data_IF_336816370532
#
_entry.id   IF_336816370532
#
_cell.length_a   1.000
_cell.length_b   1.000
_cell.length_c   1.000
_cell.angle_alpha   90.00
_cell.angle_beta   90.00
_cell.angle_gamma   90.00
#
_symmetry.space_group_name_H-M   'P 1'
#
loop_
_entity.id
_entity.type
_entity.pdbx_description
1 polymer ?
#
# COMPACT_ATOMS: atom_id res chain seq x y z
N UNK A 1 -5.72 0.94 -6.98
CA UNK A 1 -4.38 0.05 -7.81
C UNK A 1 -3.88 -0.44 -6.92
N UNK A 2 -3.29 -1.85 -7.63
CA UNK A 2 -2.73 -2.67 -7.02
C UNK A 2 -1.52 -3.34 -7.52
N UNK A 3 -0.46 -3.42 -7.00
CA UNK A 3 0.59 -4.12 -8.05
C UNK A 3 1.63 -4.73 -6.72
N UNK A 4 1.52 -6.20 -6.05
CA UNK A 4 2.14 -7.34 -5.36
C UNK A 4 3.38 -7.23 -4.72
N UNK A 5 3.98 -6.81 -5.71
CA UNK A 5 5.86 -6.90 -6.13
C UNK A 5 6.21 -8.42 -5.77
N UNK A 6 7.18 -8.31 -4.42
CA UNK A 6 7.27 -9.64 -4.59
C UNK A 6 6.46 -10.70 -3.71
N UNK A 7 5.51 -10.15 -3.17
CA UNK A 7 4.22 -11.17 -2.74
C UNK A 7 3.19 -11.92 -4.03
N UNK A 8 3.97 -12.58 -4.35
CA UNK A 8 3.48 -13.24 -5.60
C UNK A 8 4.51 -14.29 -5.91
N UNK A 9 4.21 -15.43 -6.42
CA UNK A 9 4.37 -16.15 -7.34
C UNK A 9 4.97 -16.81 -8.89
N UNK A 10 6.26 -17.43 -8.82
CA UNK A 10 6.51 -17.78 -10.49
C UNK A 10 5.44 -18.14 -11.26
N UNK A 11 4.50 -19.18 -10.38
CA UNK A 11 3.37 -19.78 -11.17
C UNK A 11 2.24 -18.65 -11.21
N UNK A 12 2.14 -17.41 -11.41
CA UNK A 12 1.19 -16.22 -11.34
C UNK A 12 1.71 -15.01 -11.77
N UNK A 13 3.45 -15.04 -12.52
CA UNK A 13 3.98 -14.02 -13.34
C UNK A 13 3.81 -14.30 -14.95
N UNK A 14 3.68 -13.73 -15.79
CA UNK A 14 3.73 -13.84 -16.84
C UNK A 14 5.48 -14.55 -17.35
N UNK A 15 4.70 -15.87 -18.07
CA UNK A 15 5.73 -16.73 -18.67
C UNK A 15 6.88 -17.16 -17.57
N UNK A 16 6.23 -17.22 -16.17
CA UNK A 16 6.93 -18.18 -15.32
C UNK A 16 8.06 -17.30 -14.73
N UNK A 17 8.13 -16.00 -14.54
CA UNK A 17 8.99 -14.62 -14.50
C UNK A 17 8.89 -14.59 -12.98
N UNK A 18 10.50 -14.43 -12.56
CA UNK A 18 10.50 -14.08 -11.29
C UNK A 18 9.65 -12.59 -10.75
N UNK A 19 8.74 -12.68 -9.34
CA UNK A 19 8.07 -11.17 -9.19
C UNK A 19 9.41 -10.34 -8.71
N UNK A 20 8.93 -8.86 -9.13
CA UNK A 20 9.68 -8.03 -9.06
C UNK A 20 9.11 -6.97 -7.60
N UNK A 21 10.46 -6.47 -7.11
CA UNK A 21 10.82 -5.64 -5.85
C UNK A 21 11.49 -4.31 -6.00
N UNK A 22 11.54 -3.59 -4.89
CA UNK A 22 12.83 -2.77 -4.48
C UNK A 22 13.92 -3.39 -4.66
N UNK A 23 13.88 -4.85 -3.77
CA UNK A 23 15.24 -5.54 -3.53
C UNK A 23 14.68 -7.02 -3.21
N UNK A 24 16.32 -7.77 -3.98
CA UNK A 24 15.75 -9.29 -4.07
C UNK A 24 15.87 -10.04 -2.60
N UNK A 25 14.80 -10.02 -1.71
CA UNK A 25 13.83 -10.08 -0.41
C UNK A 25 12.95 -10.65 -0.37
N UNK A 26 13.45 -12.30 0.25
CA UNK A 26 12.03 -13.08 0.31
C UNK A 26 11.46 -13.00 2.06
N UNK A 27 10.53 -12.47 2.07
CA UNK A 27 9.70 -12.32 2.90
C UNK A 27 9.49 -13.96 3.59
N UNK A 28 10.29 -14.54 4.21
CA UNK A 28 10.00 -16.10 4.84
C UNK A 28 8.53 -16.38 5.60
N UNK A 29 8.35 -17.56 5.14
CA UNK A 29 6.30 -17.27 5.89
C UNK A 29 5.43 -16.77 5.51
N UNK A 30 6.03 -15.88 4.70
CA UNK A 30 4.40 -14.99 3.37
C UNK A 30 4.05 -15.79 2.48
N UNK A 31 2.83 -16.18 2.54
CA UNK A 31 1.98 -17.28 1.45
C UNK A 31 1.55 -16.25 0.93
N UNK A 32 1.20 -16.72 -0.57
CA UNK A 32 0.12 -16.46 -1.75
C UNK A 32 -0.44 -17.53 -2.12
N UNK A 33 -2.04 -17.04 -2.20
CA UNK A 33 -2.69 -18.19 -2.89
C UNK A 33 -2.21 -18.53 -4.65
N UNK A 34 -1.75 -19.89 -4.80
CA UNK A 34 -1.83 -20.19 -6.38
C UNK A 34 -2.60 -21.33 -6.64
N UNK A 35 -3.07 -21.83 -7.81
CA UNK A 35 -4.05 -22.64 -8.16
C UNK A 35 -2.55 -23.65 -8.98
N UNK A 36 -2.43 -24.80 -8.66
CA UNK A 36 -1.08 -25.18 -9.06
C UNK A 36 -1.75 -26.40 -10.55
N UNK A 37 -3.13 -26.15 -9.93
CA UNK A 37 -3.59 -27.08 -11.21
C UNK A 37 -3.66 -26.83 -12.60
N UNK A 38 -3.99 -25.39 -12.34
CA UNK A 38 -4.92 -24.41 -13.02
C UNK A 38 -6.37 -24.75 -13.45
N UNK A 39 -6.88 -25.37 -12.53
CA UNK A 39 -8.42 -25.35 -12.88
C UNK A 39 -8.99 -24.20 -13.04
N UNK A 40 -8.68 -23.07 -12.65
CA UNK A 40 -9.23 -21.46 -12.80
C UNK A 40 -9.87 -21.83 -11.93
N UNK A 41 -10.09 -19.95 -11.56
CA UNK A 41 -10.95 -19.50 -10.62
C UNK A 41 -12.59 -20.24 -10.65
N UNK A 42 -13.24 -20.85 -10.97
CA UNK A 42 -14.74 -21.54 -11.09
C UNK A 42 -13.88 -23.03 -9.96
N UNK A 43 -13.58 -23.39 -10.07
CA UNK A 43 -13.00 -24.95 -9.30
C UNK A 43 -12.97 -24.16 -7.70
N UNK A 44 -12.79 -23.48 -7.70
CA UNK A 44 -12.47 -23.10 -5.86
C UNK A 44 -11.13 -24.02 -5.42
N UNK A 45 -10.04 -24.05 -5.86
CA UNK A 45 -9.27 -25.02 -5.72
C UNK A 45 -7.62 -24.01 -5.78
N UNK A 46 -6.79 -24.23 -4.80
CA UNK A 46 -5.62 -23.84 -4.54
C UNK A 46 -5.32 -23.92 -3.22
N UNK A 47 -3.93 -23.38 -2.89
CA UNK A 47 -3.26 -23.41 -1.80
C UNK A 47 -2.80 -22.29 -1.75
N UNK A 48 -2.55 -21.95 -0.01
CA UNK A 48 -1.39 -21.14 0.44
C UNK A 48 -0.18 -21.47 0.40
N UNK A 49 1.03 -21.01 -0.84
CA UNK A 49 2.20 -21.42 -0.98
C UNK A 49 3.47 -20.36 -0.52
N UNK A 50 4.40 -20.63 0.25
CA UNK A 50 5.26 -18.88 -0.36
C UNK A 50 5.52 -18.81 -1.30
N UNK A 51 5.77 -17.13 -0.73
CA UNK A 51 5.92 -16.53 -2.13
C UNK A 51 7.66 -16.54 -2.92
N UNK A 52 7.38 -16.73 -4.34
CA UNK A 52 8.88 -16.72 -4.92
C UNK A 52 9.65 -15.73 -4.56
N UNK A 53 11.36 -16.10 -4.43
CA UNK A 53 12.06 -15.09 -4.67
C UNK A 53 11.70 -13.58 -5.60
N UNK A 54 11.83 -12.69 -4.96
CA UNK A 54 11.97 -11.63 -6.52
C UNK A 54 13.11 -11.20 -7.02
N UNK A 55 13.23 -10.50 -7.77
CA UNK A 55 14.24 -9.89 -8.55
C UNK A 55 14.35 -8.37 -8.01
N UNK A 56 15.73 -7.63 -7.87
CA UNK A 56 15.10 -6.17 -7.84
C UNK A 56 15.19 -5.59 -9.02
N UNK A 57 13.87 -4.72 -9.10
CA UNK A 57 14.07 -3.68 -9.86
C UNK A 57 15.17 -2.76 -10.45
N UNK A 58 15.64 -3.44 -11.62
CA UNK A 58 16.65 -2.02 -12.45
C UNK A 58 16.14 -0.85 -12.89
N UNK A 59 16.81 0.32 -12.15
CA UNK A 59 16.17 1.75 -12.14
C UNK A 59 15.20 2.17 -14.02
N UNK A 60 15.65 1.50 -14.66
CA UNK A 60 15.28 1.54 -15.89
C UNK A 60 13.57 0.84 -16.46
N UNK A 61 13.61 0.52 -15.42
CA UNK A 61 11.96 -0.51 -15.23
C UNK A 61 10.92 0.29 -14.41
N UNK A 62 11.59 1.08 -13.63
CA UNK A 62 10.81 1.95 -12.53
C UNK A 62 9.45 2.91 -13.50
N UNK A 63 9.91 3.26 -14.66
CA UNK A 63 9.36 4.51 -15.09
C UNK A 63 7.95 3.82 -15.80
N UNK A 64 8.59 2.50 -16.24
CA UNK A 64 7.44 1.50 -16.94
C UNK A 64 5.96 1.31 -15.75
N UNK A 65 6.51 0.80 -14.66
CA UNK A 65 5.33 0.73 -13.89
C UNK A 65 4.80 1.72 -13.43
N UNK A 66 5.32 2.99 -13.04
CA UNK A 66 4.79 4.64 -12.92
C UNK A 66 3.77 4.60 -13.93
N UNK A 67 4.14 4.04 -15.66
CA UNK A 67 3.42 4.11 -16.67
C UNK A 67 1.74 3.41 -16.43
N UNK A 68 2.31 2.60 -15.68
CA UNK A 68 0.86 1.29 -15.52
C UNK A 68 -0.01 2.03 -14.77
N UNK A 69 0.86 2.79 -13.51
CA UNK A 69 -0.64 3.04 -12.32
C UNK A 69 -1.34 3.98 -13.76
N UNK A 70 -0.73 5.36 -14.33
CA UNK A 70 -1.22 6.33 -14.80
C UNK A 70 -2.20 5.40 -15.62
N UNK A 71 -2.22 4.91 -16.47
CA UNK A 71 -2.62 3.91 -17.44
C UNK A 71 -4.46 3.27 -17.22
N UNK A 72 -3.40 2.52 -15.51
CA UNK A 72 -4.58 1.60 -14.92
C UNK A 72 -5.42 3.15 -14.20
N UNK A 73 -4.88 4.03 -14.07
CA UNK A 73 -6.10 5.18 -14.10
C UNK A 73 -7.11 5.34 -14.67
N UNK A 74 -6.45 6.20 -16.07
CA UNK A 74 -7.19 6.28 -16.87
C UNK A 74 -8.34 5.79 -17.50
N UNK A 75 -7.93 3.84 -17.24
CA UNK A 75 -9.16 2.89 -17.31
C UNK A 75 -9.85 2.82 -15.83
N UNK A 76 -9.47 3.18 -15.26
CA UNK A 76 -10.79 3.00 -13.83
C UNK A 76 -11.55 4.21 -13.99
N UNK A 77 -10.56 5.34 -14.65
CA UNK A 77 -11.64 6.64 -14.85
C UNK A 77 -13.23 6.68 -16.10
N UNK A 78 -12.50 5.52 -16.68
CA UNK A 78 -13.07 5.37 -18.34
C UNK A 78 -14.41 4.11 -17.87
N UNK A 79 -14.33 3.66 -16.65
CA UNK A 79 -15.62 2.57 -16.21
C UNK A 79 -15.96 3.36 -15.07
N UNK A 80 -15.83 4.43 -15.73
CA UNK A 80 -16.84 5.29 -14.46
C UNK A 80 -16.62 5.48 -12.62
N UNK A 81 -15.45 4.81 -12.22
CA UNK A 81 -14.81 5.30 -10.76
C UNK A 81 -15.15 6.60 -10.93
N UNK A 82 -15.43 7.35 -9.55
CA UNK A 82 -15.26 8.27 -9.08
C UNK A 82 -13.56 9.06 -8.48
N UNK A 83 -13.27 8.03 -8.30
CA UNK A 83 -11.85 8.32 -8.19
C UNK A 83 -10.66 7.02 -8.39
N UNK A 84 -9.22 6.85 -7.67
CA UNK A 84 -8.63 5.55 -7.21
C UNK A 84 -7.85 5.70 -5.92
N UNK A 85 -7.70 4.40 -5.38
CA UNK A 85 -6.93 4.22 -4.17
C UNK A 85 -5.77 3.78 -4.63
N UNK A 86 -4.57 4.45 -4.15
CA UNK A 86 -3.68 3.53 -4.74
C UNK A 86 -2.76 2.77 -3.10
N UNK A 87 -2.53 1.26 -4.00
CA UNK A 87 -2.31 0.55 -2.74
C UNK A 87 -0.76 1.33 -2.21
N UNK A 88 -0.78 1.48 -1.19
CA UNK A 88 0.25 2.47 -0.79
C UNK A 88 0.94 1.22 0.70
N UNK A 89 0.33 0.05 1.29
CA UNK A 89 0.16 -0.44 1.89
C UNK A 89 0.33 -2.13 2.02
N UNK A 90 0.09 -2.82 3.35
CA UNK A 90 0.04 -4.31 4.01
C UNK A 90 1.09 -5.14 2.59
N UNK A 91 2.71 -4.75 2.48
CA UNK A 91 3.52 -4.76 2.26
C UNK A 91 3.64 -4.89 0.90
N UNK A 92 3.16 -4.49 0.11
CA UNK A 92 2.81 -4.99 -1.41
C UNK A 92 3.87 -3.32 -2.45
N UNK A 93 4.02 -3.30 -3.65
CA UNK A 93 5.51 -3.18 -4.47
C UNK A 93 5.65 -1.37 -3.08
N UNK A 94 4.82 -0.47 -3.50
CA UNK A 94 5.21 1.06 -2.94
C UNK A 94 5.48 0.49 -1.66
N UNK A 95 5.01 -0.21 -1.05
CA UNK A 95 5.41 -0.11 0.43
C UNK A 95 7.14 -0.76 0.72
N UNK A 96 6.68 -2.03 -0.21
CA UNK A 96 8.42 -2.12 -0.46
C UNK A 96 9.83 -1.44 -0.64
N UNK A 97 9.46 -0.44 -1.31
CA UNK A 97 10.02 0.68 -1.53
C UNK A 97 10.04 1.88 0.01
N UNK A 98 8.94 2.05 0.45
CA UNK A 98 8.89 2.97 1.59
C UNK A 98 9.70 2.09 2.84
N UNK A 99 9.45 1.15 2.80
CA UNK A 99 9.89 0.41 4.58
C UNK A 99 11.52 -0.10 4.17
N UNK A 100 12.18 0.40 5.43
CA UNK A 100 13.91 0.14 5.60
C UNK A 100 14.44 -0.75 5.30
N UNK A 101 13.49 -1.85 5.66
CA UNK A 101 13.95 -3.67 6.19
C UNK A 101 13.95 -4.03 4.53
N UNK A 102 12.80 -3.69 4.06
CA UNK A 102 12.55 -4.22 2.68
C UNK A 102 13.08 -3.49 1.35
N UNK A 103 13.92 -2.52 1.51
CA UNK A 103 14.49 -1.72 0.36
C UNK A 103 15.82 -1.33 0.87
N UNK A 104 16.89 -2.55 0.50
CA UNK A 104 17.90 -2.21 0.56
C UNK A 104 18.78 -1.55 -1.12
N UNK A 105 18.37 -0.91 -1.80
CA UNK A 105 18.86 -0.22 -2.78
C UNK A 105 19.36 0.98 -2.67
N UNK A 106 20.97 1.04 -2.82
CA UNK A 106 21.65 1.87 -2.84
C UNK A 106 21.68 3.01 -4.17
N UNK A 107 21.15 3.19 -4.96
CA UNK A 107 20.14 4.22 -6.20
C UNK A 107 19.48 5.20 -5.66
N UNK A 108 18.98 6.00 -5.91
CA UNK A 108 18.13 7.36 -6.45
C UNK A 108 16.63 6.60 -5.56
N UNK A 109 16.88 5.54 -5.25
CA UNK A 109 15.03 4.98 -4.68
C UNK A 109 15.56 4.00 -3.77
N UNK A 110 16.46 4.10 -2.98
CA UNK A 110 16.88 3.48 -1.36
C UNK A 110 17.64 4.46 -0.60
N UNK A 111 18.10 3.70 0.81
CA UNK A 111 18.51 4.32 1.53
C UNK A 111 18.29 5.46 2.21
N UNK A 112 18.66 6.70 1.80
CA UNK A 112 17.90 7.91 2.73
C UNK A 112 16.53 7.56 2.21
N UNK A 113 15.53 8.76 3.40
CA UNK A 113 14.03 8.47 3.59
C UNK A 113 13.47 9.04 2.08
N UNK A 114 14.37 10.11 1.78
CA UNK A 114 13.87 11.02 0.70
C UNK A 114 13.87 9.90 -0.88
N UNK A 115 14.85 9.41 -0.72
CA UNK A 115 14.62 7.78 -1.77
C UNK A 115 13.21 6.76 -1.72
N UNK A 116 13.34 6.31 -0.30
CA UNK A 116 12.54 5.30 -0.07
C UNK A 116 11.21 6.13 -0.55
N UNK A 117 10.78 7.08 -0.23
CA UNK A 117 9.64 7.68 -0.25
C UNK A 117 9.64 7.95 -1.91
N UNK A 118 10.60 8.14 -2.50
CA UNK A 118 10.43 8.32 -4.15
C UNK A 118 9.77 7.95 -5.21
N UNK A 119 9.72 6.26 -4.97
CA UNK A 119 9.06 5.90 -6.18
C UNK A 119 7.33 6.02 -5.36
N UNK A 120 6.95 6.24 -4.24
CA UNK A 120 5.24 6.33 -3.97
C UNK A 120 5.36 7.98 -4.50
N UNK A 121 6.11 9.15 -4.05
CA UNK A 121 5.77 10.35 -4.97
C UNK A 121 6.06 10.07 -6.42
N UNK A 122 6.25 9.67 -7.42
CA UNK A 122 6.74 9.32 -8.33
C UNK A 122 5.11 8.54 -9.46
N UNK A 123 4.85 7.78 -8.36
CA UNK A 123 3.26 6.80 -8.63
C UNK A 123 2.54 8.11 -8.52
N UNK A 124 2.19 8.68 -7.87
CA UNK A 124 0.73 9.80 -7.10
C UNK A 124 1.09 10.79 -8.08
N UNK A 125 2.02 11.50 -8.22
CA UNK A 125 2.26 12.67 -9.17
C UNK A 125 1.70 12.27 -10.92
N UNK A 126 2.26 10.56 -11.43
CA UNK A 126 1.84 10.22 -12.20
C UNK A 126 0.21 9.79 -12.29
N UNK A 127 -0.35 10.06 -11.63
CA UNK A 127 -1.83 9.17 -11.04
C UNK A 127 -2.46 10.47 -10.80
N UNK A 128 -1.86 11.60 -10.15
CA UNK A 128 -2.37 13.05 -10.00
C UNK A 128 -2.96 13.99 -11.02
N UNK A 129 -1.54 13.99 -12.10
CA UNK A 129 -1.76 14.08 -13.60
C UNK A 129 -2.96 13.48 -14.97
N UNK A 130 -3.54 12.53 -14.08
CA UNK A 130 -4.46 11.82 -14.80
C UNK A 130 -5.58 12.17 -14.10
N UNK A 131 -5.67 11.74 -13.02
CA UNK A 131 -7.14 12.14 -12.17
C UNK A 131 -7.95 13.01 -11.60
N UNK A 132 -6.42 14.06 -11.05
CA UNK A 132 -6.50 15.59 -10.21
C UNK A 132 -6.44 14.77 -9.12
N UNK A 133 -6.26 15.20 -8.18
CA UNK A 133 -5.49 15.41 -6.76
C UNK A 133 -6.33 15.03 -5.93
N UNK A 134 -7.69 16.06 -5.65
CA UNK A 134 -8.95 15.68 -5.38
C UNK A 134 -9.31 13.85 -5.28
N UNK A 135 -9.24 13.25 -6.46
CA UNK A 135 -9.69 11.83 -7.03
C UNK A 135 -9.05 11.08 -7.07
N UNK A 136 -7.64 11.16 -5.96
CA UNK A 136 -6.31 10.27 -5.18
C UNK A 136 -6.67 10.18 -4.27
N UNK A 137 -6.70 8.99 -3.89
CA UNK A 137 -6.41 8.53 -2.47
C UNK A 137 -5.24 7.65 -2.97
N UNK A 138 -4.70 7.48 -0.96
CA UNK A 138 -3.18 7.03 -1.19
C UNK A 138 -3.79 5.65 0.31
N UNK A 139 -3.59 4.87 0.17
CA UNK A 139 -3.37 3.92 1.42
C UNK A 139 -2.33 3.41 2.00
N UNK A 140 -1.98 3.67 3.27
CA UNK A 140 -0.48 3.43 3.85
C UNK A 140 -0.97 2.60 5.26
N UNK A 141 0.47 1.86 5.83
CA UNK A 141 0.31 1.08 6.36
C UNK A 141 1.51 0.80 7.78
N UNK A 142 1.53 1.79 8.62
CA UNK A 142 2.91 2.14 9.11
C UNK A 142 3.33 1.43 10.32
N UNK A 143 2.38 0.19 10.84
CA UNK A 143 2.36 -0.15 11.88
C UNK A 143 2.87 -1.98 11.72
N UNK A 144 2.04 -2.12 10.88
CA UNK A 144 1.40 -3.65 10.61
C UNK A 144 3.17 -4.30 9.69
N UNK A 145 3.15 -5.36 10.00
CA UNK A 145 4.52 -6.14 9.23
C UNK A 145 4.08 -7.56 8.55
N UNK A 146 2.45 -7.98 8.59
CA UNK A 146 2.03 -9.19 8.18
C UNK A 146 3.39 -9.74 7.11
N UNK A 147 2.93 -8.78 6.15
CA UNK A 147 3.49 -9.13 4.65
C UNK A 147 5.38 -8.74 4.69
N UNK A 148 5.75 -8.90 5.67
CA UNK A 148 7.28 -8.77 5.91
C UNK A 148 7.91 -7.44 5.73
N UNK A 149 7.16 -6.56 4.98
CA UNK A 149 7.28 -5.28 5.44
C UNK A 149 7.74 -4.34 6.69
N UNK A 150 9.06 -4.12 6.92
CA UNK A 150 9.32 -3.38 8.27
C UNK A 150 9.66 -2.14 7.70
N UNK A 151 10.04 -1.09 8.63
CA UNK A 151 10.57 -0.03 8.83
C UNK A 151 11.17 0.10 10.17
N UNK A 152 12.56 0.76 10.17
CA UNK A 152 13.14 0.97 11.54
C UNK A 152 12.69 2.15 12.06
N UNK A 153 11.77 3.10 11.39
CA UNK A 153 11.65 4.22 12.10
C UNK A 153 9.99 4.71 11.26
N UNK A 154 8.90 3.99 12.03
CA UNK A 154 8.05 3.81 11.17
C UNK A 154 7.24 5.31 11.15
N UNK A 155 6.84 6.02 12.62
CA UNK A 155 6.61 7.55 12.87
C UNK A 155 7.01 8.13 11.80
N UNK A 156 8.37 8.53 11.83
CA UNK A 156 9.15 9.24 11.15
C UNK A 156 9.04 9.42 9.70
N UNK A 157 8.84 7.91 9.06
CA UNK A 157 9.05 7.78 7.66
C UNK A 157 7.62 7.62 7.10
N UNK A 158 6.56 7.35 8.20
CA UNK A 158 4.85 7.83 7.93
C UNK A 158 4.55 9.34 7.75
N UNK A 159 4.64 9.80 8.54
CA UNK A 159 4.89 11.13 8.66
C UNK A 159 5.32 12.01 7.12
N UNK A 160 6.08 11.46 7.14
CA UNK A 160 7.16 12.35 6.04
C UNK A 160 5.98 11.90 4.28
N UNK A 161 6.12 10.52 4.40
CA UNK A 161 5.02 10.31 3.60
C UNK A 161 3.54 10.83 3.69
N UNK A 162 3.12 11.38 4.59
CA UNK A 162 1.82 12.02 4.73
C UNK A 162 2.21 13.66 4.50
N UNK A 163 2.84 14.21 4.73
CA UNK A 163 3.89 15.48 4.43
C UNK A 163 3.69 15.81 2.80
N UNK A 164 4.37 14.90 2.10
CA UNK A 164 4.36 14.80 0.64
C UNK A 164 3.17 14.33 0.26
N UNK A 165 2.09 13.55 0.68
CA UNK A 165 0.81 13.33 -0.13
C UNK A 165 0.38 14.30 -0.22
N UNK A 166 0.17 15.38 1.37
CA UNK A 166 -0.61 16.75 1.04
C UNK A 166 0.30 17.93 0.52
N UNK A 167 1.22 17.72 0.05
CA UNK A 167 2.09 18.63 -0.90
C UNK A 167 1.77 18.10 -2.26
N UNK A 168 1.24 16.77 -2.46
CA UNK A 168 0.95 16.50 -4.26
C UNK A 168 -0.85 16.51 -4.10
N UNK A 169 -1.41 17.59 -2.72
CA UNK A 169 -2.88 17.51 -3.26
C UNK A 169 -4.26 16.35 -2.98
N UNK A 170 -3.49 15.00 -2.60
CA UNK A 170 -3.92 13.72 -2.71
C UNK A 170 -5.35 13.89 -1.93
N UNK A 171 -6.18 13.62 -1.91
CA UNK A 171 -7.72 13.90 -1.42
C UNK A 171 -7.94 13.42 -0.13
N UNK A 172 -7.60 12.17 -0.53
CA UNK A 172 -7.36 11.06 0.95
C UNK A 172 -6.68 10.01 1.43
N UNK A 173 -5.77 10.31 2.58
CA UNK A 173 -4.79 9.42 3.23
C UNK A 173 -5.73 8.29 4.24
N UNK A 174 -5.77 6.87 3.41
CA UNK A 174 -6.07 6.08 4.29
C UNK A 174 -5.09 4.98 4.98
N UNK A 175 -5.13 5.16 6.23
CA UNK A 175 -4.27 4.14 7.12
C UNK A 175 -4.95 2.74 7.83
N UNK A 176 -3.97 1.87 7.27
CA UNK A 176 -4.21 0.17 7.69
C UNK A 176 -4.13 0.39 9.20
N UNK A 177 -4.52 -0.01 10.39
CA UNK A 177 -4.36 -0.23 11.58
C UNK A 177 -4.46 -1.55 12.02
N UNK A 178 -4.73 -2.41 11.16
CA UNK A 178 -4.33 -3.93 11.48
C UNK A 178 -4.86 -4.40 9.52
N UNK A 179 -4.33 -5.61 9.84
CA UNK A 179 -3.82 -6.71 8.60
C UNK A 179 -4.26 -8.36 9.34
N UNK A 180 -5.52 -8.47 9.20
CA UNK A 180 -5.73 -9.68 9.87
C UNK A 180 -5.82 -9.36 11.33
N UNK A 181 -4.68 -10.21 12.21
CA UNK A 181 -4.64 -10.28 13.77
C UNK A 181 -3.61 -9.43 13.62
N UNK A 182 -2.80 -9.32 13.15
CA UNK A 182 -1.35 -8.13 13.10
C UNK A 182 -2.21 -6.73 13.32
N UNK A 183 -2.51 -6.01 14.65
CA UNK A 183 -3.03 -5.14 14.68
C UNK A 183 -2.27 -4.27 15.79
N UNK A 184 -1.47 -3.72 16.08
CA UNK A 184 -0.47 -3.02 16.69
C UNK A 184 -0.85 -1.92 17.02
N UNK A 185 -1.01 -1.54 18.45
CA UNK A 185 -1.34 0.11 18.83
C UNK A 185 -0.47 0.98 18.18
N UNK A 186 -1.67 1.64 17.12
CA UNK A 186 -1.21 2.51 17.04
C UNK A 186 -1.10 4.23 18.20
N UNK A 187 -0.21 4.70 19.16
CA UNK A 187 -0.51 5.64 19.66
C UNK A 187 -1.27 6.92 19.11
N UNK A 188 -2.31 7.69 19.82
CA UNK A 188 -2.85 8.44 19.77
C UNK A 188 -1.96 9.72 19.20
N UNK A 189 -1.02 9.88 19.77
CA UNK A 189 0.35 11.19 19.53
C UNK A 189 0.67 10.89 18.06
N UNK A 190 0.48 9.66 17.33
CA UNK A 190 0.80 9.49 16.28
C UNK A 190 -0.56 9.71 15.04
N UNK A 191 -1.59 9.67 15.69
CA UNK A 191 -2.56 9.69 14.93
C UNK A 191 -2.89 11.47 14.65
N UNK A 192 -2.86 12.15 15.58
CA UNK A 192 -2.43 13.41 15.57
C UNK A 192 -1.60 14.04 15.24
N UNK A 193 -0.47 13.44 15.00
CA UNK A 193 0.73 14.50 14.01
C UNK A 193 0.61 14.12 12.83
N UNK A 194 -0.23 12.86 12.36
CA UNK A 194 -0.72 12.69 11.40
C UNK A 194 -2.07 13.60 11.00
N UNK A 195 -2.67 14.14 11.73
CA UNK A 195 -3.91 15.26 11.34
C UNK A 195 -3.30 16.56 11.11
N UNK A 196 -2.20 16.55 11.70
CA UNK A 196 -1.59 18.25 12.01
C UNK A 196 -0.83 18.27 10.56
N UNK A 197 -0.47 17.15 9.86
CA UNK A 197 0.78 17.41 8.75
C UNK A 197 -0.54 17.37 7.26
N UNK A 198 -1.40 16.06 7.39
CA UNK A 198 -2.18 15.85 6.37
C UNK A 198 -2.99 16.69 6.40
N UNK A 199 -3.40 17.42 5.11
CA UNK A 199 -4.87 18.60 5.20
C UNK A 199 -5.97 17.90 4.77
N UNK A 200 -5.42 16.72 3.57
CA UNK A 200 -7.16 16.17 3.23
C UNK A 200 -7.84 15.29 4.02
N UNK A 201 -8.22 14.79 3.62
CA UNK A 201 -9.15 13.71 3.90
C UNK A 201 -8.70 12.39 4.89
N UNK A 202 -8.88 11.95 6.11
CA UNK A 202 -8.14 11.06 6.68
C UNK A 202 -8.96 10.10 6.94
N UNK A 203 -8.76 8.65 6.58
CA UNK A 203 -9.74 7.39 6.77
C UNK A 203 -8.90 6.16 8.00
N UNK A 204 -9.19 5.83 8.18
CA UNK A 204 -8.70 4.96 9.36
C UNK A 204 -9.74 3.28 9.32
N UNK A 205 -9.17 2.49 9.48
CA UNK A 205 -9.80 1.03 8.61
C UNK A 205 -8.33 0.06 9.55
N UNK A 206 -9.42 -0.48 10.76
CA UNK A 206 -8.23 -1.90 11.85
C UNK A 206 -9.16 -1.95 12.94
N UNK A 207 -10.02 -3.30 13.07
CA UNK A 207 -10.65 -3.51 14.24
C UNK A 207 -11.94 -2.53 14.86
N UNK A 208 -11.56 -1.85 14.41
CA UNK A 208 -12.89 -0.94 14.70
C UNK A 208 -14.09 -1.25 15.27
N UNK A 209 -14.55 -0.68 16.54
CA UNK A 209 -15.79 -1.01 16.43
C UNK A 209 -17.33 0.64 16.60
N UNK A 210 -18.31 0.22 16.64
CA UNK A 210 -19.09 1.56 16.44
C UNK A 210 -18.64 3.01 17.64
N UNK A 211 -17.78 2.54 19.07
CA UNK A 211 -17.95 3.45 19.77
C UNK A 211 -16.13 3.83 19.21
N UNK A 212 -15.08 3.11 19.12
CA UNK A 212 -13.84 3.18 18.77
C UNK A 212 -13.91 4.49 17.49
N UNK A 213 -14.98 3.99 16.24
CA UNK A 213 -15.21 4.91 15.26
C UNK A 213 -15.63 6.64 15.65
N UNK A 214 -16.70 6.62 16.70
CA UNK A 214 -17.36 7.73 17.27
C UNK A 214 -15.99 8.61 17.89
N UNK A 215 -15.43 7.65 18.89
CA UNK A 215 -14.44 8.33 19.44
C UNK A 215 -13.59 9.03 18.87
N UNK A 216 -12.65 8.27 17.23
CA UNK A 216 -11.87 8.41 16.74
C UNK A 216 -12.53 10.48 16.12
N UNK A 217 -13.77 10.37 15.42
CA UNK A 217 -14.76 11.25 14.83
C UNK A 217 -14.46 12.27 16.01
N UNK A 218 -14.83 12.52 16.89
CA UNK A 218 -14.95 13.28 17.99
C UNK A 218 -13.31 13.83 18.75
N UNK A 219 -12.35 13.03 18.87
CA UNK A 219 -11.00 13.40 19.15
C UNK A 219 -10.32 14.27 17.95
N UNK A 220 -11.14 14.11 16.22
CA UNK A 220 -10.88 14.86 15.80
C UNK A 220 -9.64 14.66 14.70
N UNK A 221 -8.83 13.06 14.88
CA UNK A 221 -7.59 12.96 14.36
C UNK A 221 -8.02 11.94 12.91
N UNK A 222 -9.45 11.91 12.87
CA UNK A 222 -10.19 10.86 11.28
C UNK A 222 -11.54 11.69 10.88
N UNK A 223 -11.18 11.72 9.57
CA UNK A 223 -12.91 12.08 9.07
C UNK A 223 -13.87 10.99 8.75
N UNK A 224 -13.15 9.81 8.44
CA UNK A 224 -13.73 8.74 8.02
C UNK A 224 -13.51 7.46 9.16
N UNK A 225 -13.72 6.45 9.03
CA UNK A 225 -14.02 5.03 9.44
C UNK A 225 -14.04 4.12 8.77
N UNK A 226 -13.21 2.95 8.35
CA UNK A 226 -13.87 2.11 7.28
C UNK A 226 -13.60 0.55 8.18
N UNK A 227 -14.62 0.00 8.27
CA UNK A 227 -14.99 -1.62 8.48
C UNK A 227 -15.36 -2.33 7.33
N UNK A 228 -14.17 -3.08 7.30
CA UNK A 228 -13.76 -4.23 6.62
C UNK A 228 -14.56 -5.67 6.79
N UNK A 229 -14.10 -6.56 8.03
CA UNK A 229 -15.13 -7.57 7.80
C UNK A 229 -16.38 -7.49 8.28
N UNK A 230 -17.12 -6.46 9.01
CA UNK A 230 -18.20 -6.34 9.25
C UNK A 230 -18.94 -6.03 8.21
N UNK A 231 -18.60 -5.12 7.36
CA UNK A 231 -19.04 -4.64 5.95
C UNK A 231 -19.47 -6.04 4.89
N UNK A 232 -18.68 -7.16 4.85
CA UNK A 232 -18.42 -8.47 4.29
C UNK A 232 -19.98 -9.01 4.63
N UNK A 233 -19.98 -9.00 6.08
CA UNK A 233 -21.34 -10.08 7.03
C UNK A 233 -22.60 -8.96 7.10
N UNK A 234 -22.41 -8.03 6.72
CA UNK A 234 -23.81 -6.81 6.53
C UNK A 234 -24.05 -5.99 6.05
N UNK A 235 -24.69 -6.16 4.42
CA UNK A 235 -24.46 -4.98 3.67
C UNK A 235 -25.34 -3.46 3.72
#
# INVERSE_FOLDING_TARGET
MWHVGRVSHVALQPGGAAPVSSSALLAEGVKVFVDPTGAGPQAGVGEMIQHSMPRALAEAEIPGIIADYAQATRNALAAGFDGVELHGANGYLINQFIDSQANQRTDGYGGALQNRLRFLREVVEAVVAVAGGERVGVRLAPLTTLQGAVDDTPQATYLAAAHLLGGLGVGYLHIAEADWDDAPLMPVAFKQALRMIYPGTLIYAGKYTAERAERALAEGWADLIGFGRPFIATP
#
